data_IF_040854059586
#
_entry.id   IF_040854059586
#
_cell.length_a   1.000
_cell.length_b   1.000
_cell.length_c   1.000
_cell.angle_alpha   90.00
_cell.angle_beta   90.00
_cell.angle_gamma   90.00
#
_symmetry.space_group_name_H-M   'P 1'
#
loop_
_entity.id
_entity.type
_entity.pdbx_description
1 polymer ?
#
# COMPACT_ATOMS: atom_id res chain seq x y z
N UNK A 1 -18.50 -32.16 9.62
CA UNK A 1 -17.32 -32.75 9.83
C UNK A 1 -16.48 -32.49 8.68
N UNK A 2 -14.99 -31.19 9.03
CA UNK A 2 -13.84 -30.93 8.09
C UNK A 2 -13.18 -32.23 7.86
N UNK A 3 -12.98 -32.63 6.84
CA UNK A 3 -12.16 -33.94 6.71
C UNK A 3 -10.88 -33.16 6.50
N UNK A 4 -9.58 -33.94 7.82
CA UNK A 4 -7.93 -33.31 8.02
C UNK A 4 -7.58 -34.06 5.83
N UNK A 5 -6.92 -32.98 6.11
CA UNK A 5 -5.69 -33.41 4.89
C UNK A 5 -4.30 -33.10 5.54
N UNK A 6 -3.51 -34.61 5.00
CA UNK A 6 -2.50 -34.69 5.20
C UNK A 6 -1.30 -34.17 4.92
N UNK A 7 -1.30 -33.96 5.89
CA UNK A 7 0.58 -33.03 5.09
C UNK A 7 1.51 -33.64 4.94
N UNK A 8 2.23 -33.67 3.66
CA UNK A 8 3.05 -34.69 2.87
C UNK A 8 4.12 -34.14 2.52
N UNK A 9 5.52 -34.87 2.52
CA UNK A 9 6.85 -33.69 2.44
C UNK A 9 6.72 -33.05 1.42
N UNK A 10 6.22 -33.29 -0.04
CA UNK A 10 5.93 -32.11 -1.20
C UNK A 10 5.52 -30.80 -0.79
N UNK A 11 4.57 -30.54 0.76
CA UNK A 11 4.46 -29.57 0.72
C UNK A 11 5.60 -28.71 1.33
N UNK A 12 6.35 -29.05 1.79
CA UNK A 12 7.64 -28.17 2.48
C UNK A 12 8.39 -27.91 1.28
N UNK A 13 8.06 -28.02 -0.20
CA UNK A 13 8.28 -27.89 -1.41
C UNK A 13 8.37 -26.01 -1.48
N UNK A 14 9.30 -25.42 -1.57
CA UNK A 14 9.42 -23.74 -1.46
C UNK A 14 8.36 -23.31 -3.15
N UNK A 15 8.17 -24.27 -3.88
CA UNK A 15 7.71 -24.02 -5.19
C UNK A 15 6.35 -23.99 -5.12
N UNK A 16 5.78 -24.52 -4.35
CA UNK A 16 3.96 -23.98 -4.56
C UNK A 16 3.76 -22.80 -4.83
N UNK A 17 3.02 -22.41 -5.95
CA UNK A 17 2.03 -20.92 -6.20
C UNK A 17 1.59 -20.92 -5.00
N UNK A 18 1.86 -20.23 -3.94
CA UNK A 18 0.66 -19.68 -3.13
C UNK A 18 -0.53 -18.99 -3.08
N UNK A 19 -1.65 -19.38 -2.94
CA UNK A 19 -2.65 -19.14 -3.18
C UNK A 19 -2.57 -17.75 -2.86
N UNK A 20 -2.89 -16.85 -3.70
CA UNK A 20 -3.18 -15.23 -3.01
C UNK A 20 -4.32 -15.51 -2.47
N UNK A 21 -4.68 -15.79 -1.14
CA UNK A 21 -5.85 -14.78 -0.48
C UNK A 21 -6.08 -14.11 -1.02
N UNK A 22 -7.06 -13.05 -1.93
CA UNK A 22 -7.96 -12.56 -2.42
C UNK A 22 -8.44 -11.54 -1.07
N UNK A 23 -7.65 -11.06 -0.70
CA UNK A 23 -7.95 -10.12 0.52
C UNK A 23 -8.68 -9.15 -0.36
N UNK A 24 -10.34 -9.13 -0.52
CA UNK A 24 -10.68 -8.41 -1.15
C UNK A 24 -10.69 -6.74 -0.38
N UNK A 25 -9.48 -6.10 -0.77
CA UNK A 25 -9.51 -4.49 -0.95
C UNK A 25 -10.56 -3.74 -1.17
N UNK A 26 -11.75 -3.77 -0.87
CA UNK A 26 -12.95 -2.81 -1.20
C UNK A 26 -12.41 -1.47 -1.38
N UNK A 27 -11.85 -0.36 -2.52
CA UNK A 27 -11.79 0.67 -2.80
C UNK A 27 -10.57 1.23 -2.86
N UNK A 28 -9.78 0.48 -3.24
CA UNK A 28 -7.98 0.43 -3.69
C UNK A 28 -8.60 0.75 -5.11
N UNK A 29 -8.31 2.12 -5.23
CA UNK A 29 -7.97 2.40 -7.23
C UNK A 29 -6.94 1.54 -7.19
N UNK A 30 -7.17 0.68 -8.96
CA UNK A 30 -6.27 0.04 -9.13
C UNK A 30 -4.93 0.67 -9.43
N UNK A 31 -3.67 0.41 -8.98
CA UNK A 31 -2.47 1.28 -8.99
C UNK A 31 -1.64 1.45 -10.31
N UNK A 32 -2.56 0.31 -11.76
CA UNK A 32 -2.29 0.12 -12.71
C UNK A 32 -2.61 1.25 -13.33
N UNK A 33 -2.91 2.57 -13.16
CA UNK A 33 -3.50 3.62 -13.63
C UNK A 33 -2.51 4.74 -13.22
N UNK A 34 -1.89 4.62 -11.98
CA UNK A 34 -1.09 5.71 -11.34
C UNK A 34 0.19 5.67 -11.82
N UNK A 35 0.83 6.75 -12.31
CA UNK A 35 2.33 7.21 -12.45
C UNK A 35 2.71 6.88 -11.27
N UNK A 36 3.49 6.47 -11.21
CA UNK A 36 4.88 6.85 -9.85
C UNK A 36 5.75 7.93 -10.00
N UNK A 37 5.68 8.53 -9.70
CA UNK A 37 6.10 10.29 -8.77
C UNK A 37 7.45 9.29 -8.36
N UNK A 38 8.76 10.04 -8.57
CA UNK A 38 9.68 9.22 -8.11
C UNK A 38 10.69 10.57 -7.28
N UNK A 39 10.09 11.26 -5.85
CA UNK A 39 10.55 12.05 -5.45
C UNK A 39 11.74 11.44 -4.89
N UNK A 40 13.00 12.53 -4.90
CA UNK A 40 14.05 12.53 -3.84
C UNK A 40 14.32 13.72 -2.88
N UNK A 41 13.80 13.22 -1.75
CA UNK A 41 13.49 14.46 -0.63
C UNK A 41 14.69 13.58 0.38
N UNK A 42 15.02 14.74 1.24
CA UNK A 42 15.89 14.46 2.75
C UNK A 42 15.34 13.75 3.41
N UNK A 43 15.66 12.47 4.15
CA UNK A 43 15.21 11.43 5.30
C UNK A 43 14.21 12.54 5.85
N UNK A 44 14.73 13.50 6.92
CA UNK A 44 13.81 14.47 8.05
C UNK A 44 12.90 14.85 7.04
N UNK A 45 12.88 15.04 6.10
CA UNK A 45 11.67 15.91 5.37
C UNK A 45 10.30 14.44 5.28
N UNK A 46 10.88 13.27 4.85
CA UNK A 46 9.97 12.06 4.47
C UNK A 46 10.02 11.71 6.24
N UNK A 47 10.18 11.86 6.79
CA UNK A 47 10.20 11.42 8.31
C UNK A 47 8.69 12.51 8.77
N UNK A 48 9.02 13.74 8.74
CA UNK A 48 7.91 14.41 9.26
C UNK A 48 6.28 14.31 8.27
N UNK A 49 6.74 14.03 7.07
CA UNK A 49 5.33 13.85 5.90
C UNK A 49 5.06 12.43 6.71
N UNK A 50 5.51 11.77 6.89
CA UNK A 50 5.16 10.43 7.32
C UNK A 50 3.93 10.97 8.65
N UNK A 51 4.86 11.40 9.18
CA UNK A 51 3.99 11.65 10.45
C UNK A 51 3.05 12.50 10.64
N UNK A 52 2.93 13.46 9.38
CA UNK A 52 2.00 14.30 9.51
C UNK A 52 0.71 13.90 8.55
N UNK A 53 0.91 12.60 7.95
CA UNK A 53 -0.02 11.84 6.90
C UNK A 53 -0.72 10.96 8.67
N UNK A 54 0.37 10.25 9.28
CA UNK A 54 -0.67 9.42 10.40
C UNK A 54 -1.49 10.03 11.47
N UNK A 55 -1.06 11.42 11.79
CA UNK A 55 -1.68 12.44 12.42
C UNK A 55 -2.98 12.44 12.28
N UNK A 56 -3.27 12.82 11.01
CA UNK A 56 -4.58 13.07 9.68
C UNK A 56 -5.40 11.70 9.64
N UNK A 57 -4.88 10.30 9.94
CA UNK A 57 -5.17 9.28 9.52
C UNK A 57 -5.63 9.24 7.81
N UNK A 58 -4.72 9.90 7.29
CA UNK A 58 -4.05 9.80 5.53
C UNK A 58 -2.89 9.09 5.08
N UNK A 59 -3.28 8.42 3.58
CA UNK A 59 -2.04 8.08 3.71
C UNK A 59 -1.32 8.84 2.55
N UNK A 60 -0.47 8.61 2.61
CA UNK A 60 0.89 9.40 2.10
C UNK A 60 0.69 10.48 0.40
N UNK A 61 -0.22 9.35 -0.58
CA UNK A 61 -0.82 10.18 -1.75
C UNK A 61 -2.04 10.88 -1.21
N UNK A 62 -2.72 10.45 -0.76
CA UNK A 62 -3.86 11.54 -0.41
C UNK A 62 -3.36 12.99 0.77
N UNK A 63 -2.83 13.00 1.46
CA UNK A 63 -1.60 14.07 2.13
C UNK A 63 -0.55 14.78 0.86
N UNK A 64 -0.42 14.23 -0.21
CA UNK A 64 0.12 15.01 -0.92
C UNK A 64 -1.02 15.48 -2.14
N UNK A 65 -1.91 15.19 -2.45
CA UNK A 65 -2.97 15.59 -3.50
C UNK A 65 -3.96 16.59 -2.30
N UNK A 66 -3.84 16.86 -1.26
CA UNK A 66 -4.67 17.20 -0.45
C UNK A 66 -3.65 18.54 -0.61
N UNK A 67 -2.07 18.54 -0.29
CA UNK A 67 -1.26 19.50 -0.04
C UNK A 67 -1.18 20.39 -1.63
N UNK A 68 -1.26 19.65 -2.79
CA UNK A 68 -1.05 20.28 -3.51
C UNK A 68 -2.57 20.94 -4.02
N UNK A 69 -3.68 20.57 -3.89
CA UNK A 69 -5.20 21.04 -4.20
C UNK A 69 -4.70 22.66 -3.57
N UNK A 70 -4.47 22.33 -2.39
CA UNK A 70 -4.35 23.35 -1.37
C UNK A 70 -3.02 24.66 -1.78
N UNK A 71 -2.45 24.55 -2.46
CA UNK A 71 -0.90 25.07 -2.96
C UNK A 71 -1.92 26.07 -4.31
N UNK A 72 -2.48 25.09 -4.69
CA UNK A 72 -3.14 25.50 -6.37
C UNK A 72 -4.34 26.26 -5.99
N UNK A 73 -4.91 26.21 -5.12
CA UNK A 73 -5.88 27.33 -5.00
C UNK A 73 -5.65 28.63 -4.57
N UNK A 74 -4.03 28.50 -3.81
CA UNK A 74 -3.79 29.90 -3.38
C UNK A 74 -2.50 30.29 -4.39
N UNK A 75 -2.60 30.01 -5.62
CA UNK A 75 -1.47 30.41 -6.47
C UNK A 75 -2.69 30.92 -7.54
#
# INVERSE_FOLDING_TARGET
MAKAVAVTAADLDASAPRPQAAMRQRGVRPSADLVPLQFRMPAEFVRAFKQAALDRDMKLNELLNACFQEFTKRS
#
